data_IF_695346844740
#
_entry.id   IF_695346844740
#
_cell.length_a   1.000
_cell.length_b   1.000
_cell.length_c   1.000
_cell.angle_alpha   90.00
_cell.angle_beta   90.00
_cell.angle_gamma   90.00
#
_symmetry.space_group_name_H-M   'P 1'
#
loop_
_entity.id
_entity.type
_entity.pdbx_description
1 polymer ?
#
# COMPACT_ATOMS: atom_id res chain seq x y z
N UNK A 1 -6.32 9.39 40.98
CA UNK A 1 -6.38 9.86 40.24
C UNK A 1 -7.75 10.67 40.02
N UNK A 2 -8.30 11.81 39.93
CA UNK A 2 -9.32 12.18 39.54
C UNK A 2 -10.37 11.60 38.41
N UNK A 3 -11.37 11.32 38.30
CA UNK A 3 -12.21 11.15 37.27
C UNK A 3 -12.20 11.71 36.11
N UNK A 4 -12.05 13.16 36.09
CA UNK A 4 -11.51 14.17 34.95
C UNK A 4 -10.29 13.41 34.47
N UNK A 5 -8.82 13.46 35.33
CA UNK A 5 -7.69 12.62 34.42
C UNK A 5 -7.70 11.08 33.95
N UNK A 6 -8.68 10.57 34.73
CA UNK A 6 -8.74 9.31 33.80
C UNK A 6 -9.40 9.34 32.55
N UNK A 7 -10.60 10.42 32.43
CA UNK A 7 -11.17 10.41 31.14
C UNK A 7 -10.26 10.78 30.10
N UNK A 8 -9.05 12.27 30.43
CA UNK A 8 -8.57 12.86 29.77
C UNK A 8 -7.49 11.77 28.67
N UNK A 9 -7.02 10.87 30.04
CA UNK A 9 -6.01 9.61 29.63
C UNK A 9 -6.65 8.60 28.12
N UNK A 10 -8.02 8.84 29.05
CA UNK A 10 -8.82 8.06 27.85
C UNK A 10 -8.90 8.40 26.17
N UNK A 11 -8.85 9.92 26.80
CA UNK A 11 -9.52 10.51 25.06
C UNK A 11 -8.22 10.56 24.18
N UNK A 12 -7.29 11.03 24.85
CA UNK A 12 -5.91 10.79 24.72
C UNK A 12 -5.42 9.35 24.22
N UNK A 13 -5.52 8.38 24.68
CA UNK A 13 -5.58 6.62 24.00
C UNK A 13 -6.62 6.86 22.64
N UNK A 14 -7.49 7.14 22.70
CA UNK A 14 -8.93 6.54 21.97
C UNK A 14 -8.22 7.77 20.34
N UNK A 15 -7.95 9.07 20.69
CA UNK A 15 -6.98 9.54 19.56
C UNK A 15 -5.83 8.91 19.09
N UNK A 16 -5.15 8.39 19.99
CA UNK A 16 -3.70 7.75 19.47
C UNK A 16 -4.28 6.33 18.92
N UNK A 17 -5.37 5.63 19.21
CA UNK A 17 -6.18 4.44 18.56
C UNK A 17 -6.68 4.95 16.71
N UNK A 18 -7.05 6.17 16.98
CA UNK A 18 -8.03 6.48 15.72
C UNK A 18 -6.61 7.49 15.34
N UNK A 19 -5.57 7.58 15.08
CA UNK A 19 -4.66 7.28 13.91
C UNK A 19 -4.84 6.24 12.41
N UNK A 20 -4.88 7.02 12.11
CA UNK A 20 -5.22 6.63 10.59
C UNK A 20 -5.10 5.42 10.11
N UNK A 21 -5.92 4.34 10.06
CA UNK A 21 -5.90 3.08 9.42
C UNK A 21 -5.89 2.98 7.86
N UNK A 22 -5.29 3.46 7.22
CA UNK A 22 -5.14 3.12 5.63
C UNK A 22 -5.86 1.66 5.53
N UNK A 23 -6.46 0.84 5.84
CA UNK A 23 -7.12 -0.30 5.08
C UNK A 23 -8.76 0.11 5.20
N UNK A 24 -8.98 1.65 5.47
CA UNK A 24 -10.24 2.16 4.96
C UNK A 24 -9.55 3.50 4.53
N UNK A 25 -8.94 3.93 4.29
CA UNK A 25 -8.37 5.47 4.04
C UNK A 25 -7.31 5.30 2.93
N UNK A 26 -6.43 3.87 2.43
CA UNK A 26 -5.24 3.99 1.26
C UNK A 26 -6.54 4.15 -0.11
N UNK A 27 -5.70 4.79 -0.63
CA UNK A 27 -6.05 4.87 -2.14
C UNK A 27 -6.27 4.27 -2.57
N UNK A 28 -7.61 2.93 -3.21
CA UNK A 28 -7.95 2.14 -3.36
C UNK A 28 -7.00 1.35 -4.88
N UNK A 29 -6.98 2.71 -5.74
CA UNK A 29 -5.98 2.87 -7.26
C UNK A 29 -4.69 2.90 -6.54
N UNK A 30 -4.03 3.07 -5.54
CA UNK A 30 -2.75 2.80 -5.25
C UNK A 30 -2.68 2.08 -4.58
N UNK A 31 -3.32 1.12 -4.03
CA UNK A 31 -2.73 -0.18 -3.58
C UNK A 31 -3.17 -1.16 -4.43
N UNK A 32 -4.44 -0.91 -5.33
CA UNK A 32 -4.77 -2.24 -6.60
C UNK A 32 -3.34 -2.06 -7.67
N UNK A 33 -2.38 -0.79 -7.89
CA UNK A 33 -1.32 -0.65 -8.50
C UNK A 33 0.13 -1.55 -8.19
N UNK A 34 -0.29 -1.08 -6.66
CA UNK A 34 1.13 -1.57 -5.58
C UNK A 34 0.99 -3.27 -5.89
N UNK A 35 0.00 -4.09 -5.83
CA UNK A 35 -0.43 -5.11 -5.61
C UNK A 35 -0.21 -5.89 -6.82
N UNK A 36 -0.90 -4.88 -7.78
CA UNK A 36 -0.09 -5.92 -9.66
C UNK A 36 0.65 -5.34 -9.54
N UNK A 37 1.91 -4.77 -9.39
CA UNK A 37 3.29 -4.49 -10.00
C UNK A 37 4.05 -5.24 -8.96
N UNK A 38 3.74 -5.72 -7.91
CA UNK A 38 4.36 -7.11 -6.95
C UNK A 38 3.97 -8.13 -7.44
N UNK A 39 2.83 -8.67 -7.58
CA UNK A 39 1.87 -10.28 -7.93
C UNK A 39 1.53 -10.68 -9.06
N UNK A 40 0.84 -8.91 -9.25
CA UNK A 40 -0.02 -9.35 -10.42
C UNK A 40 0.68 -9.64 -12.11
N UNK A 41 0.13 -10.04 -13.33
CA UNK A 41 0.80 -10.40 -14.60
C UNK A 41 1.14 -9.31 -15.17
N UNK A 42 2.45 -9.08 -16.14
CA UNK A 42 2.79 -8.07 -16.41
C UNK A 42 1.89 -7.15 -16.94
N UNK A 43 0.97 -7.47 -18.03
CA UNK A 43 0.07 -6.86 -18.81
C UNK A 43 -0.90 -6.54 -17.89
N UNK A 44 -1.61 -7.05 -16.51
CA UNK A 44 -2.08 -6.30 -15.69
C UNK A 44 -1.66 -4.96 -15.51
N UNK A 45 -0.24 -5.22 -14.66
CA UNK A 45 -0.07 -4.15 -14.43
C UNK A 45 0.22 -3.02 -15.29
N UNK A 46 0.32 -3.36 -16.53
CA UNK A 46 0.65 -2.45 -17.44
C UNK A 46 -0.59 -1.12 -17.82
N UNK A 47 -1.69 -2.66 -18.12
CA UNK A 47 -3.31 -1.91 -18.30
C UNK A 47 -3.83 -1.39 -16.59
N UNK A 48 -3.41 -1.20 -15.64
CA UNK A 48 -3.70 -0.18 -14.34
C UNK A 48 -2.52 0.76 -15.00
N UNK A 49 -1.51 0.60 -14.79
CA UNK A 49 -1.19 2.21 -15.30
C UNK A 49 -1.08 3.21 -16.10
N UNK A 50 -1.50 2.17 -17.71
CA UNK A 50 -2.23 3.42 -19.10
C UNK A 50 -3.51 4.18 -18.20
N UNK A 51 -4.66 3.53 -17.27
CA UNK A 51 -5.31 3.93 -16.92
C UNK A 51 -5.53 5.42 -16.79
N UNK A 52 -4.84 6.33 -15.94
CA UNK A 52 -4.02 7.21 -15.47
C UNK A 52 -2.98 7.76 -16.02
N UNK A 53 -2.00 6.84 -16.74
CA UNK A 53 -1.39 7.96 -17.52
C UNK A 53 -1.01 7.36 -19.47
N UNK A 54 -1.30 8.00 -19.99
CA UNK A 54 -1.12 7.55 -21.68
C UNK A 54 0.03 7.92 -21.73
N UNK A 55 1.43 8.40 -21.43
CA UNK A 55 2.04 9.05 -21.96
C UNK A 55 3.48 7.83 -22.28
N UNK A 56 3.68 7.79 -23.27
CA UNK A 56 4.80 6.84 -24.20
C UNK A 56 5.62 6.27 -22.81
N UNK A 57 6.36 7.53 -22.24
CA UNK A 57 7.67 7.32 -21.25
C UNK A 57 7.39 6.80 -20.40
N UNK A 58 6.23 7.02 -20.04
CA UNK A 58 5.79 6.63 -18.47
C UNK A 58 5.76 4.75 -18.35
N UNK A 59 4.96 4.74 -19.44
CA UNK A 59 4.54 3.22 -19.90
C UNK A 59 5.99 2.48 -20.28
N UNK A 60 6.98 3.23 -20.89
CA UNK A 60 7.93 2.21 -21.04
C UNK A 60 8.69 2.30 -19.92
N UNK A 61 8.77 2.77 -18.88
CA UNK A 61 9.33 3.10 -16.85
C UNK A 61 8.67 1.83 -16.68
N UNK A 62 7.64 2.12 -16.59
CA UNK A 62 6.39 1.44 -16.01
C UNK A 62 6.70 -0.55 -16.74
N UNK A 63 7.16 -0.96 -17.94
CA UNK A 63 7.61 -1.94 -18.58
C UNK A 63 8.67 -2.35 -17.77
N UNK A 64 10.07 -1.35 -18.12
CA UNK A 64 10.71 -1.91 -17.31
C UNK A 64 11.11 -2.23 -15.76
N UNK A 65 10.62 -1.73 -15.21
CA UNK A 65 10.39 -1.89 -14.23
C UNK A 65 9.56 -2.93 -13.66
N UNK A 66 8.70 -3.74 -14.00
CA UNK A 66 7.69 -4.43 -13.68
C UNK A 66 8.49 -5.94 -14.43
N UNK A 67 9.32 -5.53 -15.48
CA UNK A 67 10.00 -6.82 -16.02
C UNK A 67 11.25 -7.22 -15.11
N UNK A 68 11.75 -6.13 -14.53
CA UNK A 68 12.90 -6.37 -13.72
C UNK A 68 11.81 -6.90 -12.58
N UNK A 69 11.11 -6.74 -11.75
CA UNK A 69 10.32 -7.28 -10.62
C UNK A 69 9.90 -8.47 -10.92
N UNK A 70 9.53 -9.08 -11.86
CA UNK A 70 8.85 -10.39 -12.54
C UNK A 70 10.27 -10.92 -12.71
N UNK A 71 11.45 -10.82 -13.05
CA UNK A 71 12.75 -11.49 -13.42
C UNK A 71 13.34 -11.97 -11.85
N UNK A 72 13.42 -11.00 -10.89
CA UNK A 72 14.03 -10.62 -9.92
C UNK A 72 13.25 -11.38 -8.44
N UNK A 73 11.97 -10.93 -8.49
CA UNK A 73 11.37 -11.38 -7.28
C UNK A 73 10.94 -12.89 -7.16
N UNK A 74 11.45 -13.92 -6.63
CA UNK A 74 11.04 -15.51 -6.37
C UNK A 74 9.89 -15.11 -5.76
N UNK A 75 8.21 -16.33 -5.74
CA UNK A 75 7.23 -16.30 -5.00
C UNK A 75 7.57 -16.21 -3.97
N UNK A 76 8.40 -16.30 -3.30
CA UNK A 76 8.46 -15.92 -1.66
C UNK A 76 8.55 -14.65 -1.60
N UNK A 77 9.67 -14.37 -2.12
CA UNK A 77 10.26 -12.32 -1.93
C UNK A 77 8.37 -11.57 -2.44
N UNK A 78 7.65 -12.22 -3.13
CA UNK A 78 6.53 -11.65 -3.42
C UNK A 78 5.34 -11.64 -2.34
N UNK A 79 5.34 -12.80 -1.88
CA UNK A 79 4.75 -12.70 -0.86
C UNK A 79 5.02 -12.30 0.78
N UNK A 80 6.43 -11.88 0.85
CA UNK A 80 6.94 -11.16 2.25
C UNK A 80 6.81 -9.72 1.53
N UNK A 81 7.19 -9.04 0.91
CA UNK A 81 6.67 -8.06 0.25
C UNK A 81 5.52 -7.45 0.47
N UNK A 82 4.29 -8.39 0.05
CA UNK A 82 2.87 -8.15 0.29
C UNK A 82 2.64 -7.93 1.59
N UNK A 83 3.40 -9.53 2.38
CA UNK A 83 2.75 -8.90 4.05
C UNK A 83 3.46 -7.68 4.55
N UNK A 84 4.76 -7.25 4.05
CA UNK A 84 5.32 -6.01 4.74
C UNK A 84 4.34 -5.05 4.29
N UNK A 85 3.75 -5.11 3.07
CA UNK A 85 2.93 -3.63 2.38
C UNK A 85 1.48 -3.83 3.99
N UNK A 86 1.09 -5.23 4.00
CA UNK A 86 -0.21 -5.14 4.95
C UNK A 86 0.36 -4.59 6.49
N UNK A 87 1.41 -4.76 6.79
CA UNK A 87 2.00 -4.21 8.28
C UNK A 87 1.93 -2.64 8.26
N UNK A 88 1.86 -2.08 6.93
CA UNK A 88 1.94 -0.48 6.33
C UNK A 88 0.45 -0.28 5.99
N UNK A 89 -0.48 -0.92 5.48
CA UNK A 89 -1.57 -0.39 5.91
C UNK A 89 -2.52 -0.59 6.68
N UNK A 90 -2.05 -1.23 8.05
CA UNK A 90 -2.94 -1.36 9.38
C UNK A 90 -2.25 -0.87 10.45
N UNK A 91 -1.17 -0.06 9.24
CA UNK A 91 -0.35 0.97 10.77
C UNK A 91 -1.24 1.99 11.13
N UNK A 92 -0.75 2.26 12.28
CA UNK A 92 -1.84 3.45 13.20
C UNK A 92 -0.80 4.49 12.19
N UNK A 93 0.27 4.72 12.02
CA UNK A 93 0.77 5.50 10.99
C UNK A 93 0.99 6.12 9.37
N UNK A 94 0.08 5.25 8.68
CA UNK A 94 -0.31 5.37 7.69
C UNK A 94 -1.14 6.23 7.07
#
# INVERSE_FOLDING_TARGET
MTRAGALLLLCTALLLIAGGKCDDDLCPALRDTIDLFISGSHEAYIKQVEKYNQNSDVLETANTLKSCNDEKLTPQDKQDALSALNKIYSSSLC
#
